data_IF_226445580236
#
_entry.id   IF_226445580236
#
_cell.length_a   1.000
_cell.length_b   1.000
_cell.length_c   1.000
_cell.angle_alpha   90.00
_cell.angle_beta   90.00
_cell.angle_gamma   90.00
#
_symmetry.space_group_name_H-M   'P 1'
#
loop_
_entity.id
_entity.type
_entity.pdbx_description
1 polymer ?
#
# COMPACT_ATOMS: atom_id res chain seq x y z
N UNK A 1 32.19 31.81 -19.64
CA UNK A 1 30.97 31.37 -20.41
C UNK A 1 30.06 29.84 -19.65
N UNK A 2 29.17 31.26 -19.40
CA UNK A 2 27.77 30.70 -18.64
C UNK A 2 26.86 29.73 -19.52
N UNK A 3 26.88 28.69 -18.73
CA UNK A 3 26.14 27.49 -19.09
C UNK A 3 24.59 28.18 -19.26
N UNK A 4 24.29 28.54 -20.03
CA UNK A 4 22.35 28.45 -19.71
C UNK A 4 21.90 26.85 -19.10
N UNK A 5 21.56 26.34 -18.03
CA UNK A 5 20.95 25.44 -17.45
C UNK A 5 19.62 25.34 -18.06
N UNK A 6 19.39 24.36 -19.31
CA UNK A 6 18.28 24.55 -19.93
C UNK A 6 17.02 24.30 -18.72
N UNK A 7 15.70 25.56 -18.95
CA UNK A 7 14.53 25.60 -18.30
C UNK A 7 14.25 24.21 -17.55
N UNK A 8 14.61 24.16 -16.65
CA UNK A 8 14.12 23.06 -15.20
C UNK A 8 12.14 23.18 -15.60
N UNK A 9 11.65 22.80 -16.29
CA UNK A 9 10.24 22.85 -16.42
C UNK A 9 9.68 21.42 -15.33
N UNK A 10 9.48 22.30 -14.49
CA UNK A 10 8.73 21.93 -13.19
C UNK A 10 7.25 20.87 -13.87
N UNK A 11 7.39 19.63 -13.92
CA UNK A 11 6.49 18.85 -14.73
C UNK A 11 5.40 18.89 -13.35
N UNK A 12 3.79 19.18 -13.48
CA UNK A 12 2.57 19.10 -12.33
C UNK A 12 2.39 18.19 -12.74
N UNK A 13 1.94 17.17 -11.13
CA UNK A 13 0.88 15.74 -11.41
C UNK A 13 -0.21 16.28 -12.11
N UNK A 14 -0.66 17.36 -12.14
CA UNK A 14 -1.99 17.94 -13.16
C UNK A 14 -1.81 17.97 -14.28
N UNK A 15 -0.33 18.40 -15.02
CA UNK A 15 -0.41 18.31 -16.47
C UNK A 15 0.06 16.60 -16.46
N UNK A 16 0.91 15.51 -16.15
CA UNK A 16 1.18 14.45 -16.66
C UNK A 16 -0.41 13.95 -16.62
N UNK A 17 -1.12 13.76 -15.45
CA UNK A 17 -2.56 13.31 -15.83
C UNK A 17 -2.98 13.94 -17.01
N UNK A 18 -3.20 15.11 -17.39
CA UNK A 18 -3.89 15.52 -19.03
C UNK A 18 -3.40 14.94 -19.47
N UNK A 19 -1.72 14.74 -19.75
CA UNK A 19 -0.99 14.13 -20.80
C UNK A 19 -1.44 12.58 -20.95
N UNK A 20 -1.16 12.34 -20.16
CA UNK A 20 -1.76 10.00 -19.58
C UNK A 20 -2.99 10.32 -20.59
N UNK A 21 -4.24 11.35 -20.06
CA UNK A 21 -5.55 10.80 -20.21
C UNK A 21 -5.58 10.79 -21.95
N UNK A 22 -4.49 11.89 -22.84
CA UNK A 22 -4.75 11.80 -23.99
C UNK A 22 -4.23 11.41 -24.82
N UNK A 23 -2.85 10.81 -24.31
CA UNK A 23 -1.73 9.83 -24.71
C UNK A 23 -2.21 8.37 -25.15
N UNK A 24 -3.28 7.97 -25.88
CA UNK A 24 -3.35 6.66 -26.24
C UNK A 24 -2.23 5.85 -26.60
N UNK A 25 -0.58 6.09 -26.84
CA UNK A 25 0.19 5.58 -27.26
C UNK A 25 1.04 5.05 -26.32
N UNK A 26 1.17 4.70 -25.25
CA UNK A 26 1.84 4.87 -24.42
C UNK A 26 1.78 2.99 -23.74
N UNK A 27 3.39 2.46 -24.04
CA UNK A 27 2.79 1.07 -23.47
C UNK A 27 2.40 0.66 -21.68
N UNK A 28 1.85 -0.28 -21.55
CA UNK A 28 1.20 -0.12 -19.65
C UNK A 28 2.55 0.05 -18.82
N UNK A 29 4.27 -0.48 -19.35
CA UNK A 29 5.35 -0.20 -18.20
C UNK A 29 5.10 1.63 -18.92
N UNK A 30 5.63 1.64 -19.30
CA UNK A 30 6.01 3.32 -19.44
C UNK A 30 5.23 4.11 -19.16
N UNK A 31 3.84 4.19 -18.93
CA UNK A 31 2.97 4.53 -18.73
C UNK A 31 3.14 4.21 -17.08
N UNK A 32 3.49 3.38 -16.58
CA UNK A 32 3.59 3.02 -15.26
C UNK A 32 4.76 3.91 -14.64
N UNK A 33 5.51 3.50 -15.06
CA UNK A 33 6.93 4.09 -14.37
C UNK A 33 6.45 5.54 -14.38
N UNK A 34 6.07 6.20 -15.77
CA UNK A 34 5.99 8.06 -15.28
C UNK A 34 4.85 7.92 -14.21
N UNK A 35 3.94 7.32 -14.01
CA UNK A 35 3.32 7.55 -12.29
C UNK A 35 3.99 7.34 -11.42
N UNK A 36 4.65 6.18 -11.12
CA UNK A 36 5.49 5.88 -9.97
C UNK A 36 6.82 7.16 -10.04
N UNK A 37 7.34 7.81 -10.99
CA UNK A 37 8.36 9.36 -11.23
C UNK A 37 7.58 10.58 -10.69
N UNK A 38 6.11 10.69 -11.14
CA UNK A 38 5.67 11.82 -11.21
C UNK A 38 4.73 11.93 -9.97
N UNK A 39 4.08 10.99 -9.38
CA UNK A 39 3.27 10.40 -8.32
C UNK A 39 2.00 10.84 -8.82
N UNK A 40 2.09 10.36 -10.25
CA UNK A 40 0.43 10.29 -10.83
C UNK A 40 -0.32 9.50 -10.51
N UNK A 41 -1.75 9.62 -10.03
CA UNK A 41 -2.68 8.73 -9.47
C UNK A 41 -3.09 7.76 -10.89
N UNK A 42 -3.60 6.34 -11.02
CA UNK A 42 -4.33 6.02 -11.42
C UNK A 42 -5.54 6.75 -12.23
N UNK A 43 -5.63 6.54 -13.46
CA UNK A 43 -6.86 7.28 -14.26
C UNK A 43 -8.53 6.78 -13.36
N UNK A 44 -9.04 5.92 -12.88
CA UNK A 44 -9.87 6.16 -12.04
C UNK A 44 -9.84 5.11 -10.99
N UNK A 45 -10.27 5.45 -9.90
CA UNK A 45 -9.99 4.69 -8.46
C UNK A 45 -11.13 3.30 -8.83
N UNK A 46 -12.06 3.57 -9.70
CA UNK A 46 -13.00 2.33 -9.88
C UNK A 46 -12.47 1.44 -11.09
N UNK A 47 -11.58 2.18 -12.35
CA UNK A 47 -10.99 0.93 -12.93
C UNK A 47 -10.44 0.13 -12.67
N UNK A 48 -10.68 -1.66 -13.21
CA UNK A 48 -10.21 -2.53 -13.22
C UNK A 48 -8.17 -2.87 -13.10
N UNK A 49 -8.21 -2.94 -12.26
CA UNK A 49 -6.65 -2.95 -12.32
C UNK A 49 -6.10 -3.83 -13.60
N UNK A 50 -5.24 -3.62 -14.56
CA UNK A 50 -5.17 -4.28 -15.68
C UNK A 50 -4.25 -5.72 -14.90
N UNK A 51 -4.88 -6.83 -15.21
CA UNK A 51 -4.68 -7.98 -15.21
C UNK A 51 -3.53 -8.85 -15.73
N UNK A 52 -2.68 -9.65 -15.15
CA UNK A 52 -1.96 -10.45 -16.04
C UNK A 52 -2.29 -11.21 -17.18
N UNK A 53 -3.62 -11.71 -16.71
CA UNK A 53 -4.13 -13.01 -18.08
C UNK A 53 -4.57 -11.72 -18.99
N UNK A 54 -4.83 -10.50 -19.32
CA UNK A 54 -5.26 -9.46 -20.33
C UNK A 54 -6.79 -10.25 -20.87
N UNK A 55 -6.76 -10.55 -21.58
CA UNK A 55 -7.99 -10.86 -22.10
C UNK A 55 -8.19 -12.73 -22.37
N UNK A 56 -7.46 -13.31 -21.72
CA UNK A 56 -7.28 -14.80 -21.29
C UNK A 56 -7.84 -15.39 -20.69
N UNK A 57 -9.13 -15.07 -20.68
CA UNK A 57 -10.26 -15.91 -19.20
C UNK A 57 -9.43 -17.14 -18.23
N UNK A 58 -9.17 -17.99 -19.50
CA UNK A 58 -8.38 -19.22 -19.03
C UNK A 58 -7.30 -19.15 -18.37
N UNK A 59 -6.47 -18.68 -18.78
CA UNK A 59 -5.08 -18.04 -17.89
C UNK A 59 -5.64 -16.92 -16.44
N UNK A 60 -6.84 -16.67 -16.34
CA UNK A 60 -6.90 -15.33 -15.40
C UNK A 60 -8.01 -16.49 -14.48
N UNK A 61 -8.70 -17.73 -14.34
CA UNK A 61 -8.68 -18.70 -13.61
C UNK A 61 -7.43 -19.67 -13.17
N UNK A 62 -6.55 -19.74 -13.85
CA UNK A 62 -5.35 -20.39 -13.35
C UNK A 62 -4.69 -19.37 -12.69
N UNK A 63 -4.51 -18.49 -12.64
CA UNK A 63 -3.75 -17.31 -11.65
C UNK A 63 -4.61 -17.18 -10.74
N UNK A 64 -5.53 -16.87 -10.52
CA UNK A 64 -7.11 -17.30 -9.43
C UNK A 64 -6.83 -18.40 -7.99
N UNK A 65 -6.72 -19.54 -9.26
CA UNK A 65 -6.60 -20.84 -8.44
C UNK A 65 -5.47 -20.68 -7.55
N UNK A 66 -4.55 -20.63 -8.45
CA UNK A 66 -2.94 -20.01 -7.60
C UNK A 66 -3.04 -19.06 -6.19
N UNK A 67 -3.85 -18.09 -6.35
CA UNK A 67 -3.77 -17.38 -5.47
C UNK A 67 -5.21 -17.49 -4.31
N UNK A 68 -5.65 -18.32 -4.79
CA UNK A 68 -6.66 -18.92 -3.03
C UNK A 68 -5.73 -19.56 -2.37
N UNK A 69 -5.29 -20.44 -3.30
CA UNK A 69 -3.91 -21.66 -3.13
C UNK A 69 -3.13 -21.19 -2.05
N UNK A 70 -2.36 -20.04 -2.53
CA UNK A 70 -1.28 -19.45 -1.70
C UNK A 70 -2.30 -18.71 -0.75
N UNK A 71 -3.06 -18.48 -0.86
CA UNK A 71 -4.05 -17.37 0.64
C UNK A 71 -4.19 -18.10 1.62
N UNK A 72 -4.31 -19.96 1.20
CA UNK A 72 -4.74 -20.67 2.33
C UNK A 72 -3.41 -21.25 3.00
N UNK A 73 -2.57 -21.18 2.19
CA UNK A 73 -1.09 -21.71 2.93
C UNK A 73 -0.27 -20.81 3.78
N UNK A 74 -0.87 -19.68 3.20
CA UNK A 74 -0.45 -18.37 4.37
C UNK A 74 -1.27 -18.19 5.64
N UNK A 75 -2.77 -18.73 5.55
CA UNK A 75 -3.35 -18.93 6.89
C UNK A 75 -3.41 -20.01 8.00
N UNK A 76 -2.43 -21.02 6.86
CA UNK A 76 -2.11 -22.38 8.13
C UNK A 76 -1.72 -21.75 8.25
N UNK A 77 0.04 -21.61 7.84
CA UNK A 77 0.95 -20.80 8.23
C UNK A 77 1.24 -19.85 9.66
N UNK A 78 0.03 -18.57 9.46
CA UNK A 78 0.04 -17.70 10.13
C UNK A 78 -0.98 -18.37 11.27
N UNK A 79 -2.27 -19.44 11.05
CA UNK A 79 -2.88 -19.95 12.46
C UNK A 79 -2.31 -21.08 13.35
N UNK A 80 -1.19 -21.46 12.68
CA UNK A 80 -0.14 -21.96 13.44
C UNK A 80 0.77 -21.18 15.08
N UNK A 81 1.37 -19.82 14.37
CA UNK A 81 1.98 -19.14 15.01
C UNK A 81 1.04 -18.45 15.81
N UNK A 82 -0.39 -18.37 16.04
CA UNK A 82 -1.27 -18.06 16.87
C UNK A 82 -1.81 -18.97 18.12
N UNK A 83 -1.47 -20.23 17.99
CA UNK A 83 -1.28 -21.22 19.06
C UNK A 83 -0.40 -21.49 19.42
N UNK A 84 0.76 -21.38 19.21
CA UNK A 84 1.67 -21.27 20.01
C UNK A 84 2.36 -19.72 20.97
N UNK A 85 1.18 -19.33 21.20
CA UNK A 85 1.98 -17.74 22.29
C UNK A 85 0.55 -17.29 22.97
N UNK A 86 0.09 -17.98 23.68
CA UNK A 86 -0.26 -17.51 24.79
C UNK A 86 0.77 -16.75 26.06
N UNK A 87 0.70 -15.66 26.00
CA UNK A 87 0.72 -14.93 27.49
C UNK A 87 -0.21 -13.68 27.36
N UNK A 88 -0.95 -14.50 28.01
CA UNK A 88 -1.88 -13.48 29.07
C UNK A 88 -2.00 -12.00 28.48
N UNK A 89 -3.03 -11.67 28.58
CA UNK A 89 -3.83 -10.31 28.37
C UNK A 89 -3.50 -9.30 29.33
N UNK A 90 -2.34 -8.36 28.26
CA UNK A 90 -1.92 -7.26 28.93
C UNK A 90 -2.98 -6.17 29.59
N UNK A 91 -3.69 -6.30 30.40
CA UNK A 91 -4.48 -5.63 31.05
C UNK A 91 -4.42 -4.24 30.14
N UNK A 92 -5.72 -3.23 30.01
CA UNK A 92 -6.28 -2.73 29.34
C UNK A 92 -5.32 -0.95 29.63
N UNK A 93 -4.46 -0.17 29.00
CA UNK A 93 -3.39 0.32 29.21
C UNK A 93 -3.85 1.92 29.30
N UNK A 94 -5.16 1.79 30.56
CA UNK A 94 -5.21 3.01 30.79
C UNK A 94 -5.21 3.57 32.19
N UNK A 95 -4.32 4.09 32.77
CA UNK A 95 -4.34 4.53 33.95
C UNK A 95 -3.16 4.00 35.01
N UNK A 96 -2.03 2.84 34.60
CA UNK A 96 -0.96 2.91 35.74
C UNK A 96 -0.80 4.23 35.95
N UNK A 97 -0.49 4.94 35.55
CA UNK A 97 0.49 6.24 35.59
C UNK A 97 -0.54 7.06 36.86
N UNK A 98 -1.84 7.16 36.46
CA UNK A 98 -2.77 7.56 37.84
C UNK A 98 -2.42 6.78 38.99
N UNK A 99 -2.08 5.76 39.06
CA UNK A 99 -2.35 4.96 40.29
C UNK A 99 -1.16 5.28 41.09
N UNK A 100 0.33 5.61 40.14
CA UNK A 100 1.23 5.83 41.35
C UNK A 100 0.80 7.29 41.39
N UNK A 101 0.29 8.24 41.05
CA UNK A 101 0.25 9.58 41.19
C UNK A 101 -0.23 9.54 42.86
N UNK A 102 -1.74 8.92 42.71
CA UNK A 102 -2.71 8.96 43.77
C UNK A 102 -1.83 7.99 45.03
N UNK A 103 -1.07 7.06 44.79
CA UNK A 103 -0.40 6.49 45.94
C UNK A 103 0.74 7.48 46.79
N UNK A 104 1.30 8.18 45.36
CA UNK A 104 2.49 8.97 46.21
C UNK A 104 1.64 9.86 46.99
N UNK A 105 0.76 10.54 46.66
CA UNK A 105 -0.30 12.01 47.48
C UNK A 105 -0.90 11.16 48.92
N UNK A 106 -1.25 9.94 49.24
CA UNK A 106 -1.74 9.39 49.99
C UNK A 106 -0.64 8.64 51.28
N UNK A 107 0.60 8.67 50.63
CA UNK A 107 1.54 8.63 51.23
C UNK A 107 2.01 9.67 52.08
N UNK A 108 1.87 11.27 51.82
CA UNK A 108 1.99 12.38 52.13
C UNK A 108 0.85 12.88 53.00
N UNK A 109 -0.29 12.11 53.98
CA UNK A 109 -0.87 12.58 54.63
C UNK A 109 -0.61 11.66 56.00
#
# INVERSE_FOLDING_TARGET
MERKVGSSTTVTSKEVKAALEKTQTLTAEEEKVLRLRHGAGAPSKSAPLPRAAGNNEQLGDELLLIEMQLMKAMRERTGQARSASKPKAAATGTNATKDKIVRALRKKK
#
